data_IF_531370429794
#
_entry.id   IF_531370429794
#
_cell.length_a   1.000
_cell.length_b   1.000
_cell.length_c   1.000
_cell.angle_alpha   90.00
_cell.angle_beta   90.00
_cell.angle_gamma   90.00
#
_symmetry.space_group_name_H-M   'P 1'
#
loop_
_entity.id
_entity.type
_entity.pdbx_description
1 polymer ?
#
# COMPACT_ATOMS: atom_id res chain seq x y z
N UNK A 1 -14.30 19.79 -8.75
CA UNK A 1 -15.34 19.72 -8.40
C UNK A 1 -15.51 19.33 -6.95
N UNK A 2 -16.51 19.84 -6.02
CA UNK A 2 -16.94 19.00 -5.12
C UNK A 2 -17.79 18.17 -5.15
N UNK A 3 -18.38 17.51 -3.99
CA UNK A 3 -19.42 16.86 -3.87
C UNK A 3 -20.97 17.21 -4.18
N UNK A 4 -21.00 18.73 -3.42
CA UNK A 4 -22.67 19.57 -3.90
C UNK A 4 -22.35 19.82 -5.18
N UNK A 5 -21.43 19.71 -5.89
CA UNK A 5 -21.73 20.58 -7.25
C UNK A 5 -21.41 19.41 -8.12
N UNK A 6 -21.18 17.68 -8.07
CA UNK A 6 -21.59 17.08 -9.06
C UNK A 6 -22.69 16.33 -8.71
N UNK A 7 -23.16 15.76 -7.30
CA UNK A 7 -23.96 15.33 -7.16
C UNK A 7 -24.76 15.91 -5.80
N UNK A 8 -26.05 17.02 -6.37
CA UNK A 8 -26.74 18.35 -5.62
C UNK A 8 -27.80 17.30 -5.47
N UNK A 9 -27.88 17.54 -3.63
CA UNK A 9 -28.80 16.50 -2.78
C UNK A 9 -28.12 15.12 -2.70
N UNK A 10 -26.80 14.82 -2.68
CA UNK A 10 -26.61 13.47 -2.22
C UNK A 10 -26.01 13.46 -0.88
N UNK A 11 -26.03 14.09 -0.08
CA UNK A 11 -26.16 14.26 1.10
C UNK A 11 -26.15 15.74 1.81
N UNK A 12 -26.47 15.38 3.27
CA UNK A 12 -26.06 16.40 3.92
C UNK A 12 -24.98 16.60 4.54
N UNK A 13 -24.33 17.91 3.36
CA UNK A 13 -23.28 18.24 3.92
C UNK A 13 -22.96 19.68 5.48
N UNK A 14 -24.20 19.92 6.05
CA UNK A 14 -23.18 20.17 7.22
C UNK A 14 -23.83 19.38 8.51
N UNK A 15 -23.99 18.12 8.27
CA UNK A 15 -23.53 16.97 9.05
C UNK A 15 -22.19 15.98 9.04
N UNK A 16 -21.75 17.08 8.16
CA UNK A 16 -20.57 16.21 7.64
C UNK A 16 -19.25 16.86 8.44
N UNK A 17 -18.05 15.44 9.45
CA UNK A 17 -16.91 15.68 9.95
C UNK A 17 -16.04 15.60 9.37
N UNK A 18 -14.93 16.75 8.95
CA UNK A 18 -13.75 16.71 8.70
C UNK A 18 -12.63 15.74 9.61
N UNK A 19 -12.05 14.97 8.64
CA UNK A 19 -10.75 14.10 9.28
C UNK A 19 -10.00 14.07 8.36
N UNK A 20 -8.31 13.97 8.80
CA UNK A 20 -7.29 13.47 7.66
C UNK A 20 -6.87 11.70 8.62
N UNK A 21 -5.82 11.68 7.79
CA UNK A 21 -4.76 10.28 7.91
C UNK A 21 -3.78 10.65 7.23
N UNK A 22 -2.76 9.69 7.54
CA UNK A 22 -1.48 9.46 7.01
C UNK A 22 -1.55 8.69 5.92
N UNK A 23 -0.96 9.07 4.60
CA UNK A 23 -1.03 8.04 3.85
C UNK A 23 0.72 7.73 3.01
N UNK A 24 1.01 6.87 4.01
CA UNK A 24 2.68 6.08 3.16
C UNK A 24 2.62 5.86 1.97
N UNK A 25 3.42 6.55 1.77
CA UNK A 25 3.88 6.16 -0.12
C UNK A 25 4.87 6.13 -0.78
N UNK A 26 5.04 5.24 -1.35
CA UNK A 26 6.54 5.44 -1.91
C UNK A 26 7.17 6.32 -2.75
N UNK A 27 8.01 6.90 -3.45
CA UNK A 27 8.26 7.74 -4.14
C UNK A 27 8.18 7.14 -5.56
N UNK A 28 7.59 6.27 -6.01
CA UNK A 28 7.17 5.36 -7.12
C UNK A 28 6.40 4.87 -7.06
N UNK A 29 5.12 4.73 -6.21
CA UNK A 29 4.28 4.77 -5.94
C UNK A 29 3.63 3.21 -5.50
N UNK A 30 3.92 2.05 -6.08
CA UNK A 30 3.74 0.65 -5.82
C UNK A 30 4.52 0.50 -4.34
N UNK A 31 3.96 -0.37 -3.14
CA UNK A 31 3.93 -0.67 -1.87
C UNK A 31 5.51 -1.16 -2.03
N UNK A 32 6.10 -1.51 -0.84
CA UNK A 32 7.42 -2.33 -0.33
C UNK A 32 6.66 -3.79 0.25
N UNK A 33 6.90 -4.34 -0.69
CA UNK A 33 6.19 -5.75 -0.16
C UNK A 33 7.87 -6.79 -0.34
N UNK A 34 8.04 -7.35 1.43
CA UNK A 34 9.54 -8.51 0.94
C UNK A 34 10.40 -8.36 1.92
N UNK A 35 11.30 -8.77 2.15
CA UNK A 35 12.56 -8.75 2.78
C UNK A 35 13.34 -7.60 2.93
N UNK A 36 14.00 -6.78 3.85
CA UNK A 36 14.35 -5.66 3.97
C UNK A 36 15.99 -6.42 4.17
N UNK A 37 16.95 -5.44 3.99
CA UNK A 37 18.68 -5.99 4.40
C UNK A 37 18.70 -6.33 5.91
N UNK A 38 17.50 -5.67 6.64
CA UNK A 38 18.07 -6.03 7.85
C UNK A 38 16.93 -7.95 8.40
N UNK A 39 18.60 -8.48 8.74
CA UNK A 39 18.08 -10.33 9.07
C UNK A 39 17.00 -10.07 9.55
N UNK A 40 15.91 -10.99 9.31
CA UNK A 40 14.66 -11.11 9.64
C UNK A 40 13.42 -10.44 9.36
N UNK A 41 13.60 -8.94 9.02
CA UNK A 41 12.81 -7.83 9.08
C UNK A 41 12.12 -7.98 7.60
N UNK A 42 10.58 -8.15 7.43
CA UNK A 42 9.48 -8.20 7.19
C UNK A 42 9.21 -6.65 6.49
N UNK A 43 8.70 -6.11 5.25
CA UNK A 43 8.00 -4.79 5.35
C UNK A 43 6.92 -5.13 3.85
N UNK A 44 5.63 -4.42 4.56
CA UNK A 44 4.47 -4.64 3.65
C UNK A 44 3.94 -2.45 4.13
N UNK A 45 4.31 -2.12 3.16
CA UNK A 45 4.13 -0.63 4.01
C UNK A 45 4.27 0.14 2.14
N UNK A 46 4.03 1.53 2.45
CA UNK A 46 4.10 2.39 1.43
C UNK A 46 2.56 2.49 0.32
N UNK A 47 1.75 1.86 0.69
CA UNK A 47 0.57 1.75 -0.28
C UNK A 47 -0.21 3.03 -0.86
N UNK A 48 -0.18 3.95 0.02
CA UNK A 48 -0.81 5.28 -0.46
C UNK A 48 -1.96 5.28 -0.37
N UNK A 49 -3.10 6.07 -1.47
CA UNK A 49 -4.28 5.36 -1.29
C UNK A 49 -5.10 4.31 -1.30
N UNK A 50 -3.72 3.20 -1.97
CA UNK A 50 -4.61 2.14 -2.59
C UNK A 50 -4.29 0.87 -1.47
N UNK A 51 -4.05 1.68 0.09
CA UNK A 51 -3.51 0.10 1.06
C UNK A 51 -4.95 -0.16 1.52
N UNK A 52 -6.04 -0.27 1.64
CA UNK A 52 -6.99 -0.99 1.91
C UNK A 52 -7.42 -2.10 0.74
N UNK A 53 -7.40 -1.19 -0.49
CA UNK A 53 -8.13 -2.37 -1.41
C UNK A 53 -6.65 -3.43 -1.84
N UNK A 54 -5.47 -3.00 -1.69
CA UNK A 54 -4.53 -4.24 -2.07
C UNK A 54 -4.03 -4.60 -0.49
N UNK A 55 -4.69 -4.91 0.77
CA UNK A 55 -4.58 -5.04 1.65
C UNK A 55 -4.05 -6.80 1.49
N UNK A 56 -4.90 -7.35 1.22
CA UNK A 56 -5.32 -8.91 1.16
C UNK A 56 -4.26 -9.44 0.52
N UNK A 57 -3.95 -9.10 -0.63
CA UNK A 57 -3.31 -9.77 -1.87
C UNK A 57 -1.84 -9.43 -1.25
N UNK A 58 -1.57 -7.98 -0.95
CA UNK A 58 -0.05 -8.24 -0.20
C UNK A 58 0.55 -8.94 0.81
N UNK A 59 -0.84 -8.77 1.91
CA UNK A 59 -0.51 -9.95 2.84
C UNK A 59 -0.26 -11.15 2.26
N UNK A 60 -1.11 -11.49 1.44
CA UNK A 60 -0.84 -13.07 1.42
C UNK A 60 0.70 -13.44 0.52
N UNK A 61 1.35 -12.44 -0.39
CA UNK A 61 2.55 -12.50 -0.75
C UNK A 61 3.24 -12.25 0.07
N UNK A 62 3.18 -11.38 1.06
CA UNK A 62 4.34 -11.50 2.07
C UNK A 62 4.38 -12.94 2.76
N UNK A 63 3.19 -13.71 2.98
CA UNK A 63 2.97 -14.63 4.17
C UNK A 63 3.43 -15.67 2.87
N UNK A 64 3.40 -15.75 1.71
CA UNK A 64 4.09 -16.70 0.92
C UNK A 64 5.51 -16.31 1.10
N UNK A 65 6.14 -15.17 0.76
CA UNK A 65 7.88 -14.60 0.94
C UNK A 65 8.40 -15.24 2.70
N UNK A 66 7.63 -15.54 3.70
CA UNK A 66 8.26 -15.40 4.62
C UNK A 66 8.17 -17.01 5.15
N UNK A 67 7.34 -17.76 4.54
CA UNK A 67 7.52 -19.16 4.63
C UNK A 67 7.95 -20.25 3.40
N UNK A 68 9.03 -19.28 3.19
CA UNK A 68 9.68 -19.84 1.63
C UNK A 68 8.87 -20.51 0.45
N UNK A 69 7.66 -19.84 0.25
CA UNK A 69 6.81 -20.05 -0.74
C UNK A 69 6.80 -19.16 -1.70
N UNK A 70 6.58 -20.22 -3.16
CA UNK A 70 6.32 -19.33 -4.32
C UNK A 70 5.04 -18.18 -4.17
N UNK A 71 5.07 -16.96 -4.03
CA UNK A 71 3.78 -16.43 -4.44
C UNK A 71 3.42 -16.81 -5.82
N UNK A 72 2.05 -16.35 -5.66
CA UNK A 72 1.39 -16.37 -6.88
C UNK A 72 1.31 -15.36 -7.92
N UNK A 73 1.88 -14.54 -7.93
CA UNK A 73 2.24 -13.36 -8.63
C UNK A 73 3.32 -12.91 -8.78
N UNK A 74 4.46 -12.45 -9.54
CA UNK A 74 5.44 -11.68 -9.76
C UNK A 74 5.63 -10.44 -8.80
N UNK A 75 6.13 -10.77 -7.53
CA UNK A 75 6.50 -9.85 -6.77
C UNK A 75 7.65 -9.13 -6.71
N UNK A 76 8.68 -9.13 -7.47
CA UNK A 76 10.17 -8.73 -7.55
C UNK A 76 10.08 -6.81 -7.36
N UNK A 77 8.96 -6.72 -8.42
CA UNK A 77 9.27 -5.27 -8.27
C UNK A 77 8.79 -4.17 -7.15
N UNK A 78 7.89 -4.95 -6.13
CA UNK A 78 7.53 -5.19 -4.87
C UNK A 78 8.29 -4.97 -3.91
N UNK A 79 9.42 -5.16 -3.92
CA UNK A 79 10.86 -5.67 -2.96
C UNK A 79 11.47 -4.44 -2.46
N UNK A 80 11.72 -4.58 -1.38
CA UNK A 80 12.62 -3.38 -0.71
C UNK A 80 13.86 -3.29 -1.52
N UNK A 81 14.65 -4.37 -2.04
CA UNK A 81 15.60 -4.00 -2.97
C UNK A 81 15.33 -2.81 -4.34
N UNK A 82 15.10 -2.57 -4.67
CA UNK A 82 14.35 -1.53 -5.87
C UNK A 82 14.61 -0.45 -5.00
N UNK A 83 15.23 0.16 -4.01
CA UNK A 83 15.80 1.50 -3.14
C UNK A 83 17.62 1.07 -2.56
N UNK A 84 17.76 -0.21 -3.08
CA UNK A 84 19.11 -0.41 -2.34
C UNK A 84 20.42 0.11 -3.53
N UNK A 85 21.12 0.34 -2.96
CA UNK A 85 22.25 0.74 -4.39
C UNK A 85 22.83 0.02 -4.67
N UNK A 86 22.89 -0.41 -6.19
CA UNK A 86 23.80 -1.43 -6.66
C UNK A 86 25.42 -1.65 -5.67
N UNK A 87 25.84 -2.69 -5.21
CA UNK A 87 27.11 -3.16 -4.86
C UNK A 87 28.13 -2.61 -5.47
#
# INVERSE_FOLDING_TARGET
HSVGDLFPGGGDLKAASFWCGLRPMTPDGPPLVGLSEVANLYLNTGHGTLGWTMACGSAKVLADIMSNRVPEINARDLSPERYLKPI
#
